data_IF_461033732713
#
_entry.id   IF_461033732713
#
_cell.length_a   1.000
_cell.length_b   1.000
_cell.length_c   1.000
_cell.angle_alpha   90.00
_cell.angle_beta   90.00
_cell.angle_gamma   90.00
#
_symmetry.space_group_name_H-M   'P 1'
#
loop_
_entity.id
_entity.type
_entity.pdbx_description
1 polymer ?
#
# COMPACT_ATOMS: atom_id res chain seq x y z
N UNK A 1 -6.43 23.79 -13.50
CA UNK A 1 -5.18 23.35 -12.91
C UNK A 1 -4.28 23.69 -11.99
N UNK A 2 -4.41 25.01 -11.36
CA UNK A 2 -3.72 25.24 -10.34
C UNK A 2 -4.45 24.69 -8.90
N UNK A 3 -5.75 24.70 -8.81
CA UNK A 3 -6.65 24.30 -7.45
C UNK A 3 -6.34 22.83 -7.37
N UNK A 4 -7.06 22.32 -8.50
CA UNK A 4 -6.61 20.66 -8.88
C UNK A 4 -5.44 19.95 -8.63
N UNK A 5 -4.18 20.73 -8.89
CA UNK A 5 -2.93 19.88 -9.01
C UNK A 5 -2.25 20.49 -6.68
N UNK A 6 -3.35 21.45 -6.56
CA UNK A 6 -2.53 21.62 -4.87
C UNK A 6 -3.69 20.21 -4.61
N UNK A 7 -5.02 19.72 -4.92
CA UNK A 7 -6.00 19.17 -4.49
C UNK A 7 -5.16 17.42 -4.31
N UNK A 8 -4.29 17.41 -6.04
CA UNK A 8 -4.17 16.23 -6.26
C UNK A 8 -2.43 16.07 -6.70
N UNK A 9 -1.71 15.60 -5.88
CA UNK A 9 -0.39 15.34 -6.36
C UNK A 9 -0.24 14.56 -7.29
N UNK A 10 -0.90 13.57 -7.64
CA UNK A 10 -1.47 13.43 -9.33
C UNK A 10 -1.26 14.43 -10.30
N UNK A 11 -2.02 15.28 -10.20
CA UNK A 11 -1.96 16.56 -11.23
C UNK A 11 -0.96 17.40 -11.15
N UNK A 12 -0.46 17.32 -9.90
CA UNK A 12 0.63 18.31 -9.90
C UNK A 12 2.58 17.54 -10.92
N UNK A 13 2.12 16.11 -10.27
CA UNK A 13 3.03 15.76 -11.15
C UNK A 13 3.02 15.43 -12.45
N UNK A 14 1.45 15.11 -13.19
CA UNK A 14 1.42 15.55 -14.59
C UNK A 14 1.61 16.73 -15.12
N UNK A 15 1.80 17.77 -14.54
CA UNK A 15 1.93 19.33 -14.68
C UNK A 15 3.62 19.62 -15.00
N UNK A 16 4.37 18.97 -13.85
CA UNK A 16 5.76 18.74 -13.64
C UNK A 16 6.83 17.46 -14.64
N UNK A 17 6.49 16.90 -14.42
CA UNK A 17 7.03 15.53 -15.26
C UNK A 17 6.22 15.26 -16.79
N UNK A 18 7.15 15.61 -18.03
CA UNK A 18 7.03 15.72 -19.30
C UNK A 18 6.28 14.12 -19.44
N UNK A 19 4.89 13.73 -19.40
CA UNK A 19 4.52 12.77 -19.40
C UNK A 19 4.00 12.30 -20.55
N UNK A 20 3.85 11.02 -21.27
CA UNK A 20 3.65 10.43 -22.01
C UNK A 20 2.24 10.74 -22.81
N UNK A 21 1.30 11.76 -22.32
CA UNK A 21 0.37 12.00 -22.49
C UNK A 21 0.36 13.19 -23.56
N UNK A 22 1.70 13.88 -23.12
CA UNK A 22 1.49 15.88 -23.54
C UNK A 22 2.09 15.27 -25.12
N UNK A 23 1.30 15.58 -26.26
CA UNK A 23 1.19 16.08 -27.64
C UNK A 23 2.54 17.05 -27.73
N UNK A 24 2.69 17.03 -28.91
CA UNK A 24 4.09 17.67 -29.41
C UNK A 24 3.98 18.96 -28.39
N UNK A 25 2.93 19.78 -28.68
CA UNK A 25 3.05 21.26 -27.71
C UNK A 25 2.75 21.51 -26.94
N UNK A 26 2.57 20.11 -25.93
CA UNK A 26 3.05 20.05 -24.41
C UNK A 26 1.57 19.93 -23.38
N UNK A 27 0.40 20.02 -24.42
CA UNK A 27 -1.05 20.06 -24.30
C UNK A 27 -1.24 18.28 -23.79
N UNK A 28 -2.65 18.43 -22.79
CA UNK A 28 -2.72 16.75 -22.45
C UNK A 28 -4.61 17.21 -22.16
N UNK A 29 -5.49 16.43 -22.37
CA UNK A 29 -6.64 16.25 -21.79
C UNK A 29 -6.82 15.53 -20.66
N UNK A 30 -8.08 15.74 -19.70
CA UNK A 30 -8.04 14.95 -18.80
C UNK A 30 -8.43 13.15 -19.02
N UNK A 31 -7.79 12.42 -18.52
CA UNK A 31 -8.45 11.02 -18.64
C UNK A 31 -10.19 10.79 -18.03
N UNK A 32 -10.29 9.57 -18.10
CA UNK A 32 -11.46 8.95 -17.32
C UNK A 32 -11.02 8.79 -16.06
N UNK A 33 -10.21 8.53 -15.94
CA UNK A 33 -9.71 8.54 -14.32
C UNK A 33 -9.17 9.35 -13.26
N UNK A 34 -8.65 10.74 -14.15
CA UNK A 34 -8.38 12.03 -13.54
C UNK A 34 -9.43 12.86 -13.39
N UNK A 35 -10.59 12.63 -14.37
CA UNK A 35 -12.13 13.32 -14.09
C UNK A 35 -12.59 12.59 -12.66
N UNK A 36 -12.30 11.19 -12.75
CA UNK A 36 -13.30 10.29 -10.86
C UNK A 36 -12.46 10.79 -10.42
N UNK A 37 -11.30 10.65 -10.41
CA UNK A 37 -10.44 11.59 -9.04
C UNK A 37 -10.97 12.78 -8.06
N UNK A 38 -10.87 13.47 -9.44
CA UNK A 38 -11.83 14.95 -8.83
C UNK A 38 -12.86 15.04 -8.54
N UNK A 39 -13.92 14.45 -8.85
CA UNK A 39 -15.05 14.14 -9.15
C UNK A 39 -15.72 13.81 -7.89
N UNK A 40 -14.50 13.18 -6.69
CA UNK A 40 -14.42 12.55 -5.60
C UNK A 40 -13.27 13.19 -4.46
N UNK A 41 -12.74 14.07 -4.91
CA UNK A 41 -12.11 14.60 -3.95
C UNK A 41 -12.55 14.84 -1.92
N UNK A 42 -13.99 15.47 -2.61
CA UNK A 42 -14.60 15.67 -1.00
C UNK A 42 -14.84 14.08 -0.04
N UNK A 43 -15.78 13.13 -1.35
CA UNK A 43 -15.91 11.91 -0.79
C UNK A 43 -14.43 11.17 -0.04
N UNK A 44 -13.44 11.21 -0.64
CA UNK A 44 -12.21 10.34 -0.56
C UNK A 44 -11.50 11.23 0.85
N UNK A 45 -11.52 12.64 0.59
CA UNK A 45 -11.29 13.68 2.11
C UNK A 45 -11.95 12.85 3.42
N UNK A 46 -13.00 13.23 2.93
CA UNK A 46 -14.32 12.69 4.31
C UNK A 46 -13.73 11.51 4.42
N UNK A 47 -13.64 9.65 4.06
CA UNK A 47 -13.44 8.48 3.70
C UNK A 47 -12.25 8.60 4.68
N UNK A 48 -10.54 8.88 4.19
CA UNK A 48 -9.53 9.22 4.55
C UNK A 48 -10.01 9.79 5.99
N UNK A 49 -10.79 10.86 6.17
CA UNK A 49 -10.61 11.21 7.66
C UNK A 49 -11.08 10.27 8.67
N UNK A 50 -12.16 10.00 7.89
CA UNK A 50 -12.90 8.77 9.05
C UNK A 50 -12.40 7.43 8.83
N UNK A 51 -11.61 7.28 8.30
CA UNK A 51 -10.82 5.92 8.54
C UNK A 51 -10.67 5.54 9.30
N UNK A 52 -10.44 4.26 10.04
CA UNK A 52 -10.07 3.57 11.17
C UNK A 52 -8.81 2.60 10.91
N UNK A 53 -7.98 2.63 10.90
CA UNK A 53 -6.22 2.03 10.31
C UNK A 53 -6.39 1.96 8.92
N UNK A 54 -6.64 3.38 8.77
CA UNK A 54 -6.88 3.45 7.15
C UNK A 54 -7.66 2.58 5.91
N UNK A 55 -8.75 2.04 6.75
CA UNK A 55 -9.77 1.24 5.98
C UNK A 55 -11.23 2.22 6.27
N UNK A 56 -11.98 2.38 4.86
CA UNK A 56 -12.97 2.69 4.85
C UNK A 56 -13.78 2.55 4.09
N UNK A 57 -15.23 2.47 3.79
CA UNK A 57 -16.48 1.83 2.47
C UNK A 57 -15.86 2.48 1.15
N UNK A 58 -16.05 1.28 0.19
CA UNK A 58 -15.48 1.21 -1.41
C UNK A 58 -15.56 2.30 -1.57
N UNK A 59 -14.86 3.51 -2.44
CA UNK A 59 -14.53 4.24 -3.11
C UNK A 59 -14.64 4.66 -4.35
N UNK A 60 -15.75 4.04 -5.55
CA UNK A 60 -15.57 3.61 -6.81
C UNK A 60 -15.16 4.64 -7.87
N UNK A 61 -13.82 4.95 -7.92
CA UNK A 61 -12.70 5.25 -8.57
C UNK A 61 -12.76 4.52 -10.63
N UNK A 62 -11.78 5.06 -11.25
CA UNK A 62 -11.54 4.38 -12.77
C UNK A 62 -9.84 5.06 -12.79
N UNK A 63 -9.62 3.85 -13.30
CA UNK A 63 -7.62 4.11 -13.67
C UNK A 63 -7.87 4.20 -15.26
N UNK A 64 -6.29 4.94 -15.29
CA UNK A 64 -5.86 5.66 -16.95
C UNK A 64 -6.92 4.78 -17.80
N UNK A 65 -6.80 3.41 -18.00
CA UNK A 65 -7.61 3.00 -18.72
C UNK A 65 -8.92 2.56 -19.25
N UNK A 66 -9.49 2.95 -18.26
CA UNK A 66 -11.02 3.73 -17.82
C UNK A 66 -11.68 2.37 -16.98
N UNK A 67 -10.91 1.19 -16.31
CA UNK A 67 -11.60 0.17 -15.70
C UNK A 67 -11.89 0.70 -13.94
N UNK A 68 -13.06 0.14 -13.69
CA UNK A 68 -13.56 0.26 -12.48
C UNK A 68 -12.44 0.01 -11.37
N UNK A 69 -12.31 0.52 -10.51
CA UNK A 69 -11.36 0.26 -9.01
C UNK A 69 -11.66 0.66 -7.74
N UNK A 70 -12.06 -0.63 -7.35
CA UNK A 70 -12.69 -0.02 -5.79
C UNK A 70 -11.59 0.11 -4.74
N UNK A 71 -11.69 1.56 -4.25
CA UNK A 71 -10.71 1.62 -2.92
C UNK A 71 -11.36 1.63 -1.98
N UNK A 72 -10.44 0.88 -1.07
CA UNK A 72 -11.32 0.74 0.40
C UNK A 72 -10.22 0.91 1.28
N UNK A 73 -8.77 1.62 1.22
CA UNK A 73 -7.94 1.68 1.76
C UNK A 73 -7.14 3.25 1.78
N UNK A 74 -6.92 3.73 2.40
CA UNK A 74 -6.10 4.99 2.28
C UNK A 74 -4.31 4.55 1.64
N UNK A 75 -3.96 4.04 1.82
CA UNK A 75 -2.81 3.72 1.38
C UNK A 75 -2.09 3.80 0.08
N UNK A 76 -2.93 2.96 -0.52
CA UNK A 76 -3.56 2.80 -2.15
C UNK A 76 -3.75 4.21 -2.99
N UNK A 77 -4.33 5.69 -1.86
CA UNK A 77 -4.81 6.39 -2.60
C UNK A 77 -4.59 7.70 -2.27
N UNK A 78 -3.66 7.51 -0.86
CA UNK A 78 -3.14 8.52 -0.21
C UNK A 78 -1.91 9.70 -1.13
N UNK A 79 -1.14 8.48 -2.20
CA UNK A 79 -0.43 8.88 -2.97
C UNK A 79 -0.86 10.02 -3.39
N UNK A 80 -1.68 10.18 -4.08
CA UNK A 80 -2.51 10.42 -5.27
C UNK A 80 -3.06 12.51 -4.55
N UNK A 81 -3.56 12.23 -3.17
CA UNK A 81 -4.05 13.67 -2.40
C UNK A 81 -2.55 14.23 -1.87
N UNK A 82 -2.79 15.60 -2.82
CA UNK A 82 -2.14 16.73 -2.20
C UNK A 82 -2.44 17.90 -0.73
N UNK A 83 -3.69 17.88 -0.88
CA UNK A 83 -4.42 18.37 0.50
C UNK A 83 -5.88 17.62 0.17
N UNK A 84 -6.29 17.76 1.50
CA UNK A 84 -7.83 17.16 1.76
C UNK A 84 -8.73 18.61 2.22
N UNK A 85 -10.17 18.76 1.71
CA UNK A 85 -10.74 19.51 2.70
C UNK A 85 -11.27 18.68 4.34
N UNK A 86 -11.01 19.63 4.96
CA UNK A 86 -11.24 19.66 6.36
C UNK A 86 -12.82 18.74 6.92
N UNK A 87 -13.34 17.44 7.10
CA UNK A 87 -14.61 17.25 7.24
C UNK A 87 -14.87 17.28 9.03
N UNK A 88 -13.86 16.35 9.10
CA UNK A 88 -13.63 16.16 10.65
C UNK A 88 -12.46 16.13 11.19
N UNK A 89 -12.57 16.38 12.39
CA UNK A 89 -11.85 15.94 13.66
C UNK A 89 -11.46 14.89 13.85
N UNK A 90 -10.33 13.77 14.07
CA UNK A 90 -10.01 12.49 14.76
C UNK A 90 -8.87 13.40 16.20
N UNK A 91 -10.10 13.02 17.17
CA UNK A 91 -9.41 13.07 18.79
C UNK A 91 -8.27 12.23 18.75
N UNK A 92 -8.23 11.29 18.45
CA UNK A 92 -7.11 10.24 18.66
C UNK A 92 -6.11 9.85 17.01
N UNK A 93 -5.23 10.84 16.33
CA UNK A 93 -5.15 10.82 15.19
C UNK A 93 -3.99 9.48 15.02
N UNK A 94 -4.13 8.61 13.96
CA UNK A 94 -2.73 8.02 13.49
C UNK A 94 -2.11 8.71 13.67
N UNK A 95 -0.79 8.31 14.19
CA UNK A 95 0.70 8.97 14.34
C UNK A 95 1.08 9.72 13.06
N UNK A 96 0.40 9.39 11.47
CA UNK A 96 1.27 9.74 10.54
C UNK A 96 0.14 10.29 9.50
N UNK A 97 -0.54 11.14 9.98
CA UNK A 97 -1.36 12.36 8.66
C UNK A 97 -0.33 13.28 8.46
N UNK A 98 0.57 13.08 7.84
CA UNK A 98 0.90 13.88 6.82
C UNK A 98 0.51 15.22 5.54
N UNK A 99 -0.87 15.00 5.82
CA UNK A 99 -1.68 16.00 4.69
C UNK A 99 -1.97 16.99 5.43
N UNK A 100 -1.95 18.18 4.51
CA UNK A 100 -2.57 19.53 4.73
C UNK A 100 -4.03 19.31 5.23
N UNK A 101 -4.75 19.86 6.12
CA UNK A 101 -6.47 19.58 5.66
C UNK A 101 -6.68 21.60 5.71
N UNK A 102 -7.20 21.72 4.50
CA UNK A 102 -8.40 23.06 4.29
C UNK A 102 -9.11 23.27 5.49
N UNK A 103 -9.08 24.37 6.48
CA UNK A 103 -9.76 24.56 7.41
C UNK A 103 -11.19 24.66 7.25
N UNK A 104 -12.04 23.67 8.11
CA UNK A 104 -13.78 23.07 7.67
C UNK A 104 -14.29 22.73 9.39
N UNK A 105 -15.44 22.01 9.70
CA UNK A 105 -16.05 22.07 10.12
C UNK A 105 -15.28 21.11 11.50
N UNK A 106 -15.51 21.69 12.69
CA UNK A 106 -15.09 20.80 13.88
C UNK A 106 -15.80 19.79 14.51
N UNK A 107 -16.28 19.15 14.12
CA UNK A 107 -16.99 18.01 14.32
C UNK A 107 -15.99 16.62 14.84
N UNK A 108 -16.23 15.82 15.69
CA UNK A 108 -15.83 14.46 15.75
C UNK A 108 -15.83 13.76 14.40
N UNK A 109 -15.03 12.59 13.85
CA UNK A 109 -15.07 12.10 13.19
C UNK A 109 -16.29 10.68 13.53
N UNK A 110 -17.27 9.91 12.46
CA UNK A 110 -17.68 8.82 12.86
C UNK A 110 -16.87 8.05 12.50
N UNK A 111 -16.55 6.95 13.23
CA UNK A 111 -15.67 5.66 12.58
C UNK A 111 -16.09 4.71 12.45
N UNK A 112 -16.72 4.42 11.22
CA UNK A 112 -17.33 3.11 11.09
C UNK A 112 -16.42 1.94 11.09
N UNK A 113 -16.61 0.59 11.42
CA UNK A 113 -15.98 -0.65 11.51
C UNK A 113 -15.96 -1.01 10.57
N UNK A 114 -15.07 -1.17 9.78
CA UNK A 114 -14.77 -1.56 8.32
C UNK A 114 -14.84 -3.46 8.21
N UNK A 115 -15.47 -4.07 7.68
CA UNK A 115 -15.00 -5.30 7.14
C UNK A 115 -14.22 -5.67 6.07
N UNK A 116 -12.72 -6.16 6.03
CA UNK A 116 -12.37 -6.50 5.09
C UNK A 116 -11.50 -7.99 4.74
N UNK A 117 -10.54 -8.41 3.88
CA UNK A 117 -9.93 -9.05 3.68
C UNK A 117 -8.76 -8.34 3.98
N UNK A 118 -7.76 -9.22 4.47
CA UNK A 118 -6.29 -8.64 4.79
C UNK A 118 -5.34 -9.34 3.87
N UNK A 119 -4.82 -8.80 3.16
CA UNK A 119 -3.77 -9.88 2.10
C UNK A 119 -2.44 -9.34 2.51
N UNK A 120 -1.26 -10.01 2.38
CA UNK A 120 0.29 -9.91 2.58
C UNK A 120 1.10 -10.30 1.72
N UNK A 121 2.12 -11.57 1.85
CA UNK A 121 3.03 -12.01 1.60
C UNK A 121 2.33 -12.64 0.31
N UNK A 122 2.74 -12.49 -0.83
CA UNK A 122 2.87 -12.92 -2.07
C UNK A 122 1.39 -12.50 -2.80
N UNK A 123 0.16 -11.87 -2.06
CA UNK A 123 -1.17 -11.86 -2.46
C UNK A 123 -1.57 -12.58 -1.73
N UNK A 124 -1.12 -12.92 -0.49
CA UNK A 124 -2.08 -14.47 -0.13
C UNK A 124 -2.90 -13.69 1.22
N UNK A 125 -4.26 -14.08 1.53
CA UNK A 125 -5.06 -13.44 2.73
C UNK A 125 -4.69 -13.99 3.73
N UNK A 126 -4.98 -13.67 4.64
CA UNK A 126 -5.16 -13.96 6.19
C UNK A 126 -6.53 -14.61 6.12
N UNK A 127 -6.57 -15.73 6.81
CA UNK A 127 -7.07 -17.05 6.82
C UNK A 127 -7.52 -17.60 8.22
N UNK A 128 -8.65 -17.90 8.43
CA UNK A 128 -8.92 -18.72 9.80
C UNK A 128 -9.13 -20.26 9.27
N UNK A 129 -8.10 -21.07 9.60
CA UNK A 129 -7.98 -22.39 8.73
C UNK A 129 -8.90 -23.49 9.34
N UNK A 130 -9.46 -24.15 7.98
CA UNK A 130 -10.59 -24.80 7.77
C UNK A 130 -11.60 -23.96 8.15
N UNK A 131 -12.36 -22.87 8.12
CA UNK A 131 -13.07 -21.90 8.96
C UNK A 131 -13.56 -22.50 9.95
N UNK A 132 -12.81 -23.12 11.26
CA UNK A 132 -13.00 -23.69 12.44
C UNK A 132 -12.61 -22.48 13.26
N UNK A 133 -13.97 -22.09 14.23
CA UNK A 133 -13.88 -21.11 14.68
C UNK A 133 -13.70 -21.60 16.66
N UNK A 134 -13.28 -23.07 17.11
CA UNK A 134 -12.89 -23.40 17.81
C UNK A 134 -11.73 -22.55 18.97
N UNK A 135 -11.78 -22.20 19.82
CA UNK A 135 -10.40 -21.29 20.34
C UNK A 135 -9.02 -22.08 20.48
N UNK A 136 -8.24 -21.48 19.66
CA UNK A 136 -6.96 -21.47 19.69
C UNK A 136 -6.42 -21.97 18.45
N UNK A 137 -7.45 -22.63 17.34
CA UNK A 137 -7.51 -22.78 15.99
C UNK A 137 -6.72 -21.72 15.00
N UNK A 138 -5.73 -22.20 14.36
CA UNK A 138 -4.79 -21.45 13.47
C UNK A 138 -5.11 -20.38 12.73
N UNK A 139 -4.05 -19.59 12.28
CA UNK A 139 -4.29 -18.54 11.28
C UNK A 139 -3.28 -18.68 10.30
N UNK A 140 -3.57 -18.54 9.39
CA UNK A 140 -2.82 -19.27 8.11
C UNK A 140 -2.72 -18.10 7.24
N UNK A 141 -1.50 -18.23 6.31
CA UNK A 141 -2.20 -17.30 4.58
C UNK A 141 -2.75 -18.74 3.82
N UNK A 142 -3.23 -18.08 2.38
CA UNK A 142 -4.28 -18.80 2.02
C UNK A 142 -4.55 -17.90 0.66
N UNK A 143 -5.00 -18.18 -0.32
CA UNK A 143 -5.21 -18.45 -1.19
C UNK A 143 -6.18 -16.55 -1.26
N UNK A 144 -6.41 -15.83 -1.33
CA UNK A 144 -8.05 -14.73 -1.36
C UNK A 144 -8.79 -15.20 -2.06
N UNK A 145 -9.94 -15.71 -1.44
CA UNK A 145 -11.08 -16.43 -1.85
C UNK A 145 -12.01 -15.32 -2.58
N UNK A 146 -12.87 -15.54 -3.70
CA UNK A 146 -13.82 -14.35 -4.44
C UNK A 146 -15.31 -14.68 -3.38
N UNK A 147 -15.35 -15.23 -2.91
CA UNK A 147 -16.55 -15.29 -2.64
C UNK A 147 -16.54 -14.99 -0.80
N UNK A 148 -18.37 -15.10 0.04
CA UNK A 148 -18.87 -14.48 1.33
C UNK A 148 -17.92 -15.40 2.39
N UNK A 149 -17.23 -16.00 2.37
CA UNK A 149 -17.25 -16.93 3.35
C UNK A 149 -16.34 -16.16 4.63
N UNK A 150 -16.42 -16.23 5.65
CA UNK A 150 -16.40 -15.23 6.21
C UNK A 150 -14.57 -15.53 7.24
N UNK A 151 -14.37 -16.63 7.29
CA UNK A 151 -13.42 -17.37 7.43
C UNK A 151 -11.81 -16.21 6.64
N UNK A 152 -12.20 -15.35 5.98
CA UNK A 152 -11.30 -14.34 5.31
C UNK A 152 -11.68 -12.37 5.43
N UNK A 153 -12.72 -12.90 6.50
CA UNK A 153 -13.53 -11.33 6.27
C UNK A 153 -12.71 -11.17 8.03
N UNK A 154 -12.33 -9.54 7.82
CA UNK A 154 -11.87 -9.21 9.22
C UNK A 154 -12.06 -7.83 9.53
N UNK A 155 -13.08 -7.86 10.57
CA UNK A 155 -13.51 -6.64 10.98
C UNK A 155 -12.18 -5.81 11.60
N UNK A 156 -11.67 -4.64 11.67
CA UNK A 156 -11.30 -3.74 12.18
C UNK A 156 -12.14 -2.85 13.01
N UNK A 157 -11.87 -2.91 14.43
CA UNK A 157 -12.66 -2.41 15.78
C UNK A 157 -11.91 -1.43 16.40
N UNK A 158 -13.22 -0.52 16.83
CA UNK A 158 -12.22 0.55 17.57
C UNK A 158 -11.59 0.31 18.63
N UNK A 159 -11.99 -0.70 19.48
CA UNK A 159 -10.93 -1.07 20.57
C UNK A 159 -10.04 -1.18 20.41
N UNK A 160 -9.31 -1.58 18.68
CA UNK A 160 -8.22 -2.14 18.55
C UNK A 160 -8.25 -4.24 18.51
N UNK A 161 -9.33 -4.62 18.90
CA UNK A 161 -9.54 -5.74 18.21
C UNK A 161 -9.54 -6.10 16.64
N UNK A 162 -9.21 -7.35 16.20
CA UNK A 162 -9.33 -7.87 14.80
C UNK A 162 -10.22 -8.23 14.67
N UNK A 163 -11.27 -9.20 14.18
CA UNK A 163 -12.42 -9.70 14.36
C UNK A 163 -12.55 -10.51 12.83
N UNK A 164 -13.01 -11.79 13.30
CA UNK A 164 -13.42 -12.81 12.10
C UNK A 164 -14.47 -13.76 13.08
N UNK A 165 -15.84 -13.62 12.43
CA UNK A 165 -16.88 -14.08 13.16
C UNK A 165 -17.05 -13.83 14.70
N UNK A 166 -17.19 -13.01 14.86
CA UNK A 166 -16.89 -12.00 16.07
C UNK A 166 -16.06 -12.20 17.57
N UNK A 167 -14.86 -13.50 16.94
CA UNK A 167 -13.89 -13.63 17.35
C UNK A 167 -12.86 -12.95 17.15
N UNK A 168 -11.69 -13.06 17.92
CA UNK A 168 -10.63 -12.01 18.26
C UNK A 168 -8.93 -12.83 17.14
N UNK A 169 -8.26 -11.81 16.80
CA UNK A 169 -7.13 -12.39 16.19
C UNK A 169 -6.16 -12.38 17.50
N UNK A 170 -5.76 -13.29 18.01
CA UNK A 170 -4.94 -13.22 19.04
C UNK A 170 -3.40 -14.03 19.02
N UNK A 171 -2.52 -13.71 19.44
CA UNK A 171 -1.35 -14.33 19.97
C UNK A 171 -1.09 -15.80 20.52
N UNK A 172 -1.32 -16.83 20.31
CA UNK A 172 -0.85 -18.33 20.97
C UNK A 172 -0.37 -18.42 22.04
N UNK A 173 -0.41 -19.26 22.79
CA UNK A 173 0.69 -19.78 23.87
C UNK A 173 1.66 -19.73 23.74
N UNK A 174 2.75 -18.89 24.28
CA UNK A 174 3.90 -18.60 24.25
C UNK A 174 4.24 -17.70 23.05
N UNK A 175 3.57 -16.81 22.13
CA UNK A 175 3.28 -15.87 21.58
C UNK A 175 4.55 -15.83 20.39
N UNK A 176 4.45 -17.36 20.01
CA UNK A 176 5.01 -17.45 18.55
C UNK A 176 3.91 -17.44 17.45
N UNK A 177 2.66 -18.10 17.81
CA UNK A 177 2.14 -18.23 16.22
C UNK A 177 0.44 -17.39 16.68
N UNK A 178 0.05 -17.46 15.66
CA UNK A 178 -1.36 -16.46 15.54
C UNK A 178 -2.82 -17.34 15.57
N UNK A 179 -3.72 -17.26 16.53
CA UNK A 179 -4.50 -18.36 16.90
C UNK A 179 -6.31 -17.21 17.00
N UNK A 180 -7.49 -17.70 16.69
CA UNK A 180 -8.70 -17.11 16.96
C UNK A 180 -9.21 -17.65 18.75
N UNK A 181 -9.41 -16.83 19.36
CA UNK A 181 -9.73 -16.84 20.71
C UNK A 181 -10.92 -15.99 20.70
N UNK A 182 -11.99 -16.71 21.77
CA UNK A 182 -12.89 -15.40 22.28
C UNK A 182 -12.54 -14.02 22.90
N UNK A 183 -13.05 -13.02 22.22
CA UNK A 183 -12.56 -11.94 22.44
C UNK A 183 -12.57 -11.65 24.22
N UNK A 184 -13.70 -11.43 24.81
CA UNK A 184 -13.50 -11.60 26.38
C UNK A 184 -11.93 -12.47 27.26
N UNK A 185 -11.92 -13.67 26.55
CA UNK A 185 -10.81 -14.78 27.23
C UNK A 185 -9.29 -14.21 26.53
N UNK A 186 -9.93 -13.56 25.76
CA UNK A 186 -7.95 -12.83 24.99
C UNK A 186 -7.74 -11.56 26.11
N UNK A 187 -8.61 -10.55 26.36
CA UNK A 187 -8.75 -9.61 26.67
C UNK A 187 -7.62 -8.30 26.02
N UNK A 188 -6.58 -8.25 26.93
CA UNK A 188 -5.71 -7.38 26.27
C UNK A 188 -4.51 -7.67 25.12
N UNK A 189 -4.37 -9.30 25.04
CA UNK A 189 -3.61 -10.16 24.08
C UNK A 189 -4.91 -10.12 22.91
N UNK A 190 -5.64 -9.36 22.49
CA UNK A 190 -6.82 -9.30 21.35
C UNK A 190 -6.32 -7.61 20.78
N UNK A 191 -5.31 -6.82 21.23
CA UNK A 191 -4.98 -5.53 20.80
C UNK A 191 -3.83 -5.21 19.74
N UNK A 192 -4.42 -4.57 18.71
CA UNK A 192 -3.56 -4.74 17.64
C UNK A 192 -3.66 -3.10 16.96
N UNK A 193 -2.83 -2.68 16.78
CA UNK A 193 -2.87 -1.24 15.87
C UNK A 193 -2.19 -1.44 14.34
N UNK A 194 -3.00 -0.98 13.26
CA UNK A 194 -2.35 -1.25 12.13
C UNK A 194 -1.75 0.41 11.47
N UNK A 195 -0.42 0.17 11.26
CA UNK A 195 0.42 1.38 10.63
C UNK A 195 -0.03 1.50 8.94
N UNK A 196 0.51 3.14 8.70
CA UNK A 196 -0.03 3.51 7.14
C UNK A 196 1.61 2.64 6.69
N UNK A 197 1.91 1.79 7.15
CA UNK A 197 3.09 1.68 6.29
C UNK A 197 2.66 0.27 5.87
N UNK A 198 1.52 -0.53 6.30
CA UNK A 198 1.22 -1.43 6.26
C UNK A 198 1.73 -2.41 7.40
N UNK A 199 1.98 -2.29 8.04
CA UNK A 199 2.70 -3.30 9.98
C UNK A 199 1.59 -3.28 10.73
N UNK A 200 1.07 -4.81 11.20
CA UNK A 200 0.04 -4.77 11.89
C UNK A 200 1.11 -5.01 13.35
N UNK A 201 0.31 -4.11 14.42
CA UNK A 201 1.54 -3.91 15.66
C UNK A 201 0.71 -4.72 16.73
N UNK A 202 0.82 -5.32 17.68
CA UNK A 202 0.75 -5.99 19.03
C UNK A 202 0.83 -4.77 20.09
N UNK A 203 -0.50 -4.25 20.36
CA UNK A 203 -0.35 -3.10 21.57
C UNK A 203 0.74 -2.97 22.39
N UNK A 204 0.91 -4.59 23.00
CA UNK A 204 1.45 -5.07 24.18
C UNK A 204 2.84 -4.53 24.51
N UNK A 205 2.97 -5.52 23.19
CA UNK A 205 4.83 -6.47 22.99
C UNK A 205 5.34 -5.26 22.18
N UNK A 206 4.65 -4.96 20.88
CA UNK A 206 5.54 -4.01 20.13
C UNK A 206 5.63 -5.07 18.91
N UNK A 207 4.98 -6.23 18.96
CA UNK A 207 5.81 -6.87 18.01
C UNK A 207 4.72 -7.21 17.03
N UNK A 208 5.32 -7.49 15.66
CA UNK A 208 4.36 -7.59 14.43
C UNK A 208 4.24 -9.17 13.84
N UNK A 209 2.35 -9.09 13.09
CA UNK A 209 1.85 -10.18 12.59
C UNK A 209 3.04 -10.01 11.09
N UNK A 210 3.48 -11.50 11.62
CA UNK A 210 4.79 -12.12 10.25
C UNK A 210 4.13 -13.34 9.71
N UNK A 211 4.76 -13.57 8.38
CA UNK A 211 4.03 -14.59 7.48
C UNK A 211 5.73 -14.95 7.20
N UNK A 212 6.03 -16.31 8.33
CA UNK A 212 7.33 -17.00 7.69
C UNK A 212 7.74 -17.41 6.81
N UNK A 213 6.52 -18.21 5.78
CA UNK A 213 6.44 -18.85 4.76
C UNK A 213 5.22 -18.14 3.73
N UNK A 214 5.33 -18.21 2.41
CA UNK A 214 4.64 -18.27 1.50
C UNK A 214 4.31 -19.62 0.97
N UNK A 215 4.09 -20.28 1.54
CA UNK A 215 3.76 -22.00 1.43
C UNK A 215 2.05 -21.54 1.75
N UNK A 216 1.15 -21.96 0.88
CA UNK A 216 -0.55 -21.89 1.63
C UNK A 216 -0.54 -22.76 2.94
N UNK A 217 -1.21 -22.30 3.35
CA UNK A 217 -1.62 -23.20 4.77
C UNK A 217 -0.60 -23.03 5.59
N UNK A 218 0.38 -22.56 5.86
CA UNK A 218 1.52 -21.82 6.91
C UNK A 218 1.04 -21.13 7.82
N UNK A 219 0.92 -21.51 9.24
CA UNK A 219 0.87 -20.60 10.48
C UNK A 219 1.43 -19.65 9.96
N UNK A 220 0.44 -18.05 10.77
CA UNK A 220 0.63 -16.81 10.70
C UNK A 220 2.08 -16.92 12.20
N UNK A 221 3.05 -15.94 12.27
CA UNK A 221 3.55 -15.70 13.88
C UNK A 221 3.35 -14.55 14.21
N UNK A 222 3.98 -14.26 15.14
CA UNK A 222 4.46 -12.64 15.77
C UNK A 222 5.80 -12.55 16.03
N UNK A 223 6.44 -11.73 16.02
CA UNK A 223 8.00 -11.33 15.61
C UNK A 223 8.24 -10.06 15.88
N UNK A 224 9.48 -9.78 15.77
CA UNK A 224 10.20 -8.50 15.77
C UNK A 224 10.03 -7.54 14.51
N UNK A 225 10.09 -6.67 14.90
CA UNK A 225 9.58 -5.75 13.65
C UNK A 225 10.73 -5.10 12.62
N UNK A 226 11.09 -6.45 11.53
CA UNK A 226 12.45 -6.16 10.72
C UNK A 226 11.96 -4.90 9.58
N UNK A 227 10.99 -4.51 9.73
CA UNK A 227 10.37 -4.02 8.29
C UNK A 227 10.12 -4.71 7.03
N UNK A 228 10.07 -5.92 6.93
CA UNK A 228 10.51 -6.85 5.90
C UNK A 228 9.63 -6.88 5.07
N UNK A 229 9.00 -7.34 3.89
CA UNK A 229 7.68 -7.76 2.92
C UNK A 229 6.74 -8.87 3.42
N UNK A 230 7.18 -9.45 4.48
CA UNK A 230 6.62 -10.56 5.49
C UNK A 230 5.68 -9.97 6.22
N UNK A 231 5.97 -9.03 6.68
CA UNK A 231 5.46 -7.84 7.94
C UNK A 231 4.94 -6.80 7.48
N UNK A 232 4.18 -6.69 5.71
CA UNK A 232 3.56 -5.75 5.01
C UNK A 232 1.92 -6.13 5.01
N UNK A 233 1.33 -5.95 5.47
CA UNK A 233 -0.41 -6.49 4.97
C UNK A 233 -1.13 -4.96 4.50
N UNK A 234 -2.42 -4.81 3.77
CA UNK A 234 -2.94 -4.27 3.36
C UNK A 234 -4.79 -5.14 3.44
N UNK A 235 -5.67 -4.49 4.31
CA UNK A 235 -7.20 -4.49 4.30
C UNK A 235 -7.38 -3.79 3.31
N UNK A 236 -8.05 -4.48 2.34
CA UNK A 236 -8.74 -4.28 1.68
C UNK A 236 -9.20 -5.49 0.97
N UNK A 237 -10.87 -5.11 -0.18
CA UNK A 237 -11.71 -6.47 -0.45
C UNK A 237 -11.07 -6.49 -1.71
N UNK A 238 -10.64 -5.86 -2.39
CA UNK A 238 -9.39 -5.51 -3.75
C UNK A 238 -8.16 -5.87 -3.12
N UNK A 239 -8.24 -7.40 -3.67
CA UNK A 239 -6.73 -8.09 -2.95
C UNK A 239 -5.55 -8.57 -4.52
N UNK A 240 -6.36 -7.71 -5.87
CA UNK A 240 -5.70 -7.67 -6.87
C UNK A 240 -4.54 -7.05 -6.58
N UNK A 241 -2.99 -7.34 -6.80
CA UNK A 241 -2.27 -6.56 -7.12
C UNK A 241 -2.30 -5.16 -8.28
N UNK A 242 -1.88 -4.00 -7.83
CA UNK A 242 -2.16 -2.94 -8.70
C UNK A 242 -1.46 -2.90 -9.94
N UNK A 243 -1.92 -3.07 -10.87
CA UNK A 243 -1.01 -3.25 -12.05
C UNK A 243 -0.66 -1.61 -12.72
N UNK A 244 0.59 -0.98 -13.07
CA UNK A 244 0.41 0.22 -13.02
C UNK A 244 1.89 0.50 -13.99
N UNK A 245 1.89 1.48 -14.53
CA UNK A 245 3.81 1.79 -15.18
C UNK A 245 4.40 2.82 -13.39
N UNK A 246 5.78 2.82 -13.83
CA UNK A 246 6.45 3.72 -12.79
C UNK A 246 7.27 5.08 -13.43
N UNK A 247 6.58 6.11 -13.83
CA UNK A 247 7.44 7.54 -14.67
C UNK A 247 8.43 7.42 -13.47
N UNK A 248 9.46 8.45 -13.89
CA UNK A 248 10.16 8.47 -13.34
C UNK A 248 10.88 10.16 -13.83
N UNK A 249 12.17 10.42 -13.89
CA UNK A 249 13.13 11.62 -14.37
C UNK A 249 12.60 11.93 -15.74
N UNK A 250 12.37 12.93 -16.24
CA UNK A 250 12.28 13.43 -17.37
C UNK A 250 11.31 12.65 -18.67
N UNK A 251 10.29 12.16 -17.74
CA UNK A 251 9.12 11.42 -18.10
C UNK A 251 8.99 10.17 -18.50
N UNK A 252 10.75 9.55 -17.99
CA UNK A 252 10.64 7.92 -18.41
C UNK A 252 10.08 7.30 -17.64
N UNK A 253 9.61 6.29 -18.28
CA UNK A 253 9.08 4.99 -17.77
C UNK A 253 10.31 3.47 -17.14
N UNK A 254 9.97 3.75 -16.06
CA UNK A 254 10.66 2.30 -15.30
C UNK A 254 10.57 1.38 -16.53
N UNK A 255 11.80 0.89 -16.75
CA UNK A 255 11.79 -1.33 -17.45
C UNK A 255 12.61 -1.84 -16.98
N UNK A 256 11.64 -3.16 -17.00
CA UNK A 256 12.30 -4.35 -16.65
C UNK A 256 13.50 -4.56 -17.65
N UNK A 257 14.52 -4.76 -17.57
CA UNK A 257 15.81 -5.14 -18.53
C UNK A 257 16.60 -6.29 -17.99
N UNK A 258 16.33 -7.88 -17.83
CA UNK A 258 16.82 -8.76 -17.31
C UNK A 258 16.96 -8.34 -16.11
N UNK A 259 17.68 -8.53 -14.94
CA UNK A 259 18.27 -8.30 -13.70
C UNK A 259 18.10 -6.73 -13.76
N UNK A 260 18.22 -5.61 -14.07
CA UNK A 260 18.17 -4.58 -13.53
C UNK A 260 17.07 -3.26 -14.22
N UNK A 261 16.65 -2.66 -13.51
CA UNK A 261 15.20 -1.43 -14.28
C UNK A 261 16.19 -0.41 -14.12
N UNK A 262 15.78 0.08 -15.39
CA UNK A 262 16.60 1.78 -15.79
C UNK A 262 15.06 2.27 -16.09
N UNK A 263 15.51 3.49 -16.37
CA UNK A 263 14.31 4.53 -17.32
C UNK A 263 14.43 4.75 -18.47
N UNK A 264 13.47 4.61 -19.33
CA UNK A 264 13.68 4.47 -21.21
C UNK A 264 12.15 5.45 -21.46
N UNK A 265 12.14 5.53 -22.71
CA UNK A 265 10.88 6.26 -23.24
C UNK A 265 9.83 5.60 -22.80
N UNK A 266 8.80 5.70 -22.43
CA UNK A 266 7.28 5.77 -21.89
C UNK A 266 6.93 4.46 -23.46
N UNK A 267 6.43 3.80 -23.77
CA UNK A 267 5.73 2.78 -24.84
C UNK A 267 4.42 2.42 -24.16
N UNK A 268 3.23 2.75 -24.67
CA UNK A 268 1.90 2.41 -24.57
C UNK A 268 1.72 0.77 -24.29
N UNK A 269 0.95 0.15 -22.98
CA UNK A 269 1.07 -1.16 -23.03
C UNK A 269 2.00 -2.18 -23.10
N UNK A 270 3.40 -1.56 -22.92
CA UNK A 270 4.90 -2.24 -23.05
C UNK A 270 4.89 -3.07 -21.65
N UNK A 271 4.66 -4.37 -21.56
CA UNK A 271 4.60 -5.40 -20.39
C UNK A 271 5.68 -4.91 -19.69
N UNK A 272 7.06 -4.71 -20.55
CA UNK A 272 8.03 -4.69 -19.33
C UNK A 272 7.99 -3.65 -18.91
N UNK A 273 7.66 -2.42 -19.42
CA UNK A 273 7.21 -1.31 -18.46
C UNK A 273 5.98 -1.36 -17.31
N UNK A 274 5.53 -2.31 -17.13
CA UNK A 274 4.21 -2.31 -16.70
C UNK A 274 4.81 -3.38 -15.38
N UNK A 275 4.59 -2.87 -13.73
CA UNK A 275 4.99 -3.22 -12.46
C UNK A 275 3.55 -3.46 -11.51
N UNK A 276 3.49 -4.56 -10.72
CA UNK A 276 2.56 -4.90 -10.39
C UNK A 276 2.56 -4.97 -8.80
N UNK A 277 2.44 -3.75 -8.53
CA UNK A 277 2.46 -3.52 -6.68
C UNK A 277 1.19 -4.28 -5.63
N UNK A 278 2.34 -5.15 -4.85
CA UNK A 278 1.60 -5.54 -3.64
C UNK A 278 1.55 -5.28 -2.85
N UNK A 279 0.00 -6.10 -1.73
CA UNK A 279 -0.19 -5.86 -0.47
C UNK A 279 1.27 -6.01 0.43
N UNK A 280 2.01 -7.24 0.09
CA UNK A 280 3.36 -6.85 0.79
C UNK A 280 4.12 -5.54 0.91
N UNK A 281 4.00 -4.98 -0.16
CA UNK A 281 5.08 -3.61 -0.63
C UNK A 281 5.87 -4.09 -1.18
N UNK A 282 6.16 -5.32 -1.88
CA UNK A 282 6.65 -5.19 -2.74
C UNK A 282 6.30 -4.65 -4.37
N UNK A 283 7.07 -4.24 -5.13
CA UNK A 283 6.90 -3.92 -6.47
C UNK A 283 7.53 -5.24 -7.14
N UNK A 284 6.85 -5.78 -8.09
CA UNK A 284 6.96 -6.95 -8.94
C UNK A 284 6.59 -6.68 -10.84
N UNK A 285 7.90 -7.39 -11.62
CA UNK A 285 7.60 -7.06 -12.77
C UNK A 285 6.44 -7.40 -13.40
N UNK A 286 5.59 -6.82 -14.57
CA UNK A 286 4.58 -7.74 -14.52
C UNK A 286 4.43 -8.40 -15.69
N UNK A 287 5.72 -8.85 -16.23
CA UNK A 287 6.04 -9.80 -17.20
C UNK A 287 6.48 -11.03 -16.74
N UNK A 288 7.17 -10.91 -15.01
CA UNK A 288 7.24 -12.54 -14.21
C UNK A 288 7.07 -11.79 -12.79
N UNK A 289 6.05 -12.18 -11.92
CA UNK A 289 6.05 -11.87 -10.60
C UNK A 289 6.41 -12.43 -9.47
N UNK A 290 7.65 -13.61 -10.21
CA UNK A 290 8.62 -14.15 -9.16
C UNK A 290 9.57 -13.90 -8.75
N UNK A 291 10.08 -12.75 -9.69
CA UNK A 291 11.01 -11.65 -9.65
C UNK A 291 10.08 -10.24 -8.75
N UNK A 292 11.20 -9.61 -8.07
CA UNK A 292 11.04 -8.40 -7.17
C UNK A 292 11.55 -7.16 -7.29
N UNK A 293 11.46 -5.82 -7.32
CA UNK A 293 12.55 -5.14 -7.12
C UNK A 293 13.17 -5.09 -5.44
N UNK A 294 14.64 -5.25 -5.58
CA UNK A 294 15.42 -5.15 -4.74
C UNK A 294 16.29 -3.90 -4.37
N UNK A 295 16.58 -3.68 -3.08
CA UNK A 295 18.10 -2.81 -2.94
C UNK A 295 19.30 -3.51 -2.91
N UNK A 296 20.25 -4.21 -3.23
CA UNK A 296 21.64 -4.92 -2.78
C UNK A 296 22.45 -4.27 -1.91
N UNK A 297 23.45 -4.59 -1.82
CA UNK A 297 24.58 -3.68 -0.65
C UNK A 297 25.28 -2.59 -1.19
N UNK A 298 25.02 -2.71 -2.53
CA UNK A 298 25.54 -1.40 -3.06
C UNK A 298 25.01 -0.29 -3.66
N UNK A 299 23.61 -0.49 -2.90
CA UNK A 299 22.46 0.77 -2.87
C UNK A 299 21.92 0.74 -4.37
N UNK A 300 21.96 -0.05 -5.37
CA UNK A 300 21.70 -0.45 -6.27
C UNK A 300 20.67 -1.07 -6.44
N UNK A 301 19.45 -1.25 -7.51
CA UNK A 301 18.06 -1.03 -7.13
C UNK A 301 18.31 -2.37 -8.41
N UNK A 302 17.74 -3.74 -8.16
CA UNK A 302 17.71 -4.85 -8.98
C UNK A 302 16.64 -5.33 -8.74
N UNK A 303 16.38 -6.48 -10.07
CA UNK A 303 15.32 -7.28 -10.27
C UNK A 303 15.78 -8.60 -9.82
N UNK A 304 15.40 -9.04 -8.39
CA UNK A 304 15.80 -10.38 -8.23
C UNK A 304 14.25 -11.67 -7.28
N UNK A 305 14.61 -12.79 -7.30
CA UNK A 305 13.68 -13.36 -6.74
C UNK A 305 13.09 -12.84 -5.58
N UNK A 306 12.09 -12.77 -4.95
CA UNK A 306 11.21 -12.14 -3.85
C UNK A 306 11.15 -12.52 -2.65
N UNK A 307 11.99 -11.99 -2.13
CA UNK A 307 12.78 -12.61 -0.70
C UNK A 307 11.93 -11.53 0.32
N UNK A 308 11.61 -12.68 1.72
CA UNK A 308 10.35 -11.71 2.81
C UNK A 308 11.37 -10.76 3.56
N UNK A 309 12.11 -9.69 2.86
CA UNK A 309 13.30 -8.92 3.40
C UNK A 309 12.88 -7.66 3.29
N UNK A 310 13.33 -6.44 4.61
CA UNK A 310 13.36 -5.31 4.49
C UNK A 310 13.53 -4.10 2.92
N UNK A 311 14.76 -5.18 2.50
CA UNK A 311 15.35 -4.80 0.90
C UNK A 311 14.16 -4.45 -0.33
N UNK A 312 13.45 -5.53 -0.15
CA UNK A 312 12.52 -6.09 -1.40
C UNK A 312 10.62 -4.89 -0.81
N UNK A 313 10.79 -3.92 0.42
CA UNK A 313 9.76 -3.99 0.49
C UNK A 313 9.91 -2.39 0.31
N UNK A 314 8.98 -1.70 -0.30
CA UNK A 314 9.01 -0.49 -0.70
C UNK A 314 7.46 0.10 -0.42
N UNK A 315 7.59 1.13 0.40
CA UNK A 315 6.71 2.61 0.22
C UNK A 315 6.40 3.34 -0.64
N UNK A 316 5.39 3.71 -1.08
CA UNK A 316 4.92 4.75 -2.46
C UNK A 316 4.14 5.91 -1.26
N UNK A 317 5.04 7.22 -1.46
CA UNK A 317 4.72 7.85 -0.63
C UNK A 317 4.08 9.45 -1.38
N UNK A 318 3.33 10.11 -0.09
CA UNK A 318 2.65 11.37 -0.74
C UNK A 318 3.57 12.18 -1.66
N UNK A 319 4.66 12.71 -1.17
CA UNK A 319 5.80 13.84 -1.45
C UNK A 319 6.24 12.79 -3.11
N UNK A 320 5.87 12.30 -3.67
CA UNK A 320 5.97 11.46 -4.96
C UNK A 320 7.46 10.65 -4.92
N UNK A 321 7.99 10.38 -3.44
CA UNK A 321 9.11 9.12 -3.34
C UNK A 321 8.76 8.03 -3.18
N UNK A 322 9.40 6.74 -3.46
CA UNK A 322 9.36 5.67 -3.24
C UNK A 322 10.58 5.01 -2.39
N UNK A 323 9.83 5.24 -1.08
CA UNK A 323 10.87 5.00 0.20
C UNK A 323 10.92 3.34 0.31
N UNK A 324 12.18 2.77 0.58
CA UNK A 324 13.01 1.68 0.84
C UNK A 324 13.20 1.32 2.49
N UNK A 325 12.74 0.78 3.23
CA UNK A 325 12.64 0.29 4.31
C UNK A 325 13.70 0.12 4.94
N UNK A 326 14.68 -0.91 4.16
CA UNK A 326 15.80 -1.19 4.55
C UNK A 326 16.64 0.38 4.39
N UNK A 327 17.42 0.61 6.10
CA UNK A 327 17.82 2.34 6.30
C UNK A 327 17.30 3.47 5.65
N UNK A 328 16.12 2.82 5.59
CA UNK A 328 15.05 4.26 5.04
C UNK A 328 15.38 5.21 3.98
N UNK A 329 15.82 4.75 3.04
CA UNK A 329 16.72 5.45 1.64
C UNK A 329 15.39 5.86 0.83
N UNK A 330 15.47 6.62 0.09
CA UNK A 330 14.35 6.76 -1.12
C UNK A 330 14.80 6.55 -2.47
N UNK A 331 14.24 5.61 -3.55
CA UNK A 331 14.47 5.33 -4.51
C UNK A 331 14.78 6.95 -5.60
N UNK A 332 15.89 6.89 -6.12
CA UNK A 332 16.87 7.66 -7.01
C UNK A 332 17.54 7.28 -8.42
N UNK A 333 17.17 8.17 -9.10
CA UNK A 333 18.19 7.74 -10.61
C UNK A 333 19.41 8.40 -10.26
N UNK A 334 20.23 7.26 -10.85
CA UNK A 334 21.66 7.54 -10.24
C UNK A 334 22.30 8.99 -11.16
N UNK A 335 23.04 9.85 -10.05
CA UNK A 335 23.45 10.86 -10.63
C UNK A 335 22.70 11.65 -11.36
N UNK A 336 21.36 11.66 -11.35
CA UNK A 336 20.43 12.42 -12.19
C UNK A 336 19.95 11.57 -13.25
N UNK A 337 21.05 11.48 -13.90
CA UNK A 337 21.50 10.54 -15.38
C UNK A 337 20.28 9.39 -15.82
N UNK A 338 19.74 9.58 -16.37
CA UNK A 338 19.07 8.22 -17.12
C UNK A 338 19.91 7.31 -17.98
N UNK A 339 21.25 8.29 -18.80
CA UNK A 339 21.87 7.85 -19.32
C UNK A 339 22.74 6.11 -18.84
N UNK A 340 23.05 6.79 -17.56
CA UNK A 340 23.67 5.59 -16.54
C UNK A 340 22.93 4.37 -16.63
N UNK A 341 21.65 4.02 -16.77
CA UNK A 341 20.81 3.26 -16.57
C UNK A 341 20.54 2.37 -15.31
N UNK A 342 20.86 3.11 -14.55
CA UNK A 342 21.30 3.03 -13.43
C UNK A 342 20.03 3.96 -11.87
N UNK A 343 19.13 2.62 -11.46
CA UNK A 343 18.14 3.40 -10.16
C UNK A 343 19.16 2.95 -8.93
N UNK A 344 19.42 3.59 -8.06
CA UNK A 344 19.49 3.29 -6.71
C UNK A 344 18.55 3.94 -5.83
N UNK A 345 18.68 3.27 -3.90
CA UNK A 345 18.29 3.96 -3.61
C UNK A 345 19.85 5.48 -2.21
N UNK A 346 19.08 6.44 -2.29
CA UNK A 346 19.86 7.44 -2.08
C UNK A 346 19.31 8.70 -0.56
N UNK A 347 19.75 8.94 0.39
CA UNK A 347 19.28 9.73 1.19
C UNK A 347 18.24 11.23 0.46
N UNK A 348 17.67 11.12 1.11
CA UNK A 348 16.13 12.35 0.64
C UNK A 348 16.63 13.57 0.66
N UNK A 349 16.77 14.10 -1.07
CA UNK A 349 17.31 15.31 -1.00
C UNK A 349 16.36 16.48 -1.52
N UNK A 350 15.22 15.53 -2.29
CA UNK A 350 14.08 16.43 -2.99
C UNK A 350 14.33 16.74 -4.44
N UNK A 351 16.04 16.16 -4.80
CA UNK A 351 15.77 16.11 -5.86
C UNK A 351 14.90 15.96 -7.45
N UNK A 352 14.32 16.20 -8.42
CA UNK A 352 13.24 15.70 -9.15
C UNK A 352 13.87 14.17 -9.66
N UNK A 353 15.14 14.02 -9.65
CA UNK A 353 15.54 12.34 -10.02
C UNK A 353 14.96 11.25 -8.31
N UNK A 354 15.04 11.56 -7.68
CA UNK A 354 13.30 10.82 -6.04
C UNK A 354 12.41 10.81 -6.59
N UNK A 355 11.79 11.43 -7.92
CA UNK A 355 10.44 11.80 -7.94
C UNK A 355 9.57 11.16 -9.03
N UNK A 356 8.56 10.25 -8.36
CA UNK A 356 7.88 8.91 -9.25
C UNK A 356 6.91 9.21 -9.40
N UNK A 357 6.26 9.36 -10.73
CA UNK A 357 4.38 9.28 -11.07
C UNK A 357 4.58 7.63 -11.39
N UNK A 358 2.96 7.79 -10.56
CA UNK A 358 2.48 6.20 -10.79
C UNK A 358 1.20 6.39 -11.19
N UNK A 359 0.66 6.12 -12.64
CA UNK A 359 -0.80 6.32 -12.93
C UNK A 359 -1.55 5.70 -12.29
N UNK A 360 -2.93 5.95 -11.91
CA UNK A 360 -3.90 5.92 -11.32
C UNK A 360 -4.81 4.61 -12.37
#
# INVERSE_FOLDING_TARGET
MIAEAARFTYIELLLVIPSINRGAEGWFYPDRGMIRLLNNWETLSGRIQASQNGTFDAVSLMDIRGREVQVTNVRPIIRYMGIMVHQCYDPNPAPQSYLLLVRGDNTTCSYEETTARISGRDGLCLDVKCQNYDDGNEKILWSCKSNADVNQFWTLKRDGTIRSNDKCMTPGPKHKYMVIQDCVSAGDMAGWELSYNGTIVHRHFGLVLTADSSVEGTQLSIGDNVHASRQSWLPSNNTKPFVTTIVGLGGLCMQANGEEPWLEECVNDKIGQQWAIYPDGTIRPQQDQTNCLARNSTRRILIHYCYPTSTHRWLLRNDGTILNFYQGLVMDVADSDPSLRSIIVSEYTGSPSQQWFIPF
#
